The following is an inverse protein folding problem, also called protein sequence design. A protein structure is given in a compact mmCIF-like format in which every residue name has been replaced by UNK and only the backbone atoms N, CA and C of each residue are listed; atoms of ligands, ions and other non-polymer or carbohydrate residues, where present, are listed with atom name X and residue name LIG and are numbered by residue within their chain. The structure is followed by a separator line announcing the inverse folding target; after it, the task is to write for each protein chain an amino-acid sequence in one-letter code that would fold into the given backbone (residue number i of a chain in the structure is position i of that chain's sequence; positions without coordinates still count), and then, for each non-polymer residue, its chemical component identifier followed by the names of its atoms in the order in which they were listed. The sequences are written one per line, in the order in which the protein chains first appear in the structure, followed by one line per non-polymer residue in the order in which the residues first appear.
data_IF_577657987205
#
_entry.id   IF_577657987205
#
_cell.length_a   1.000
_cell.length_b   1.000
_cell.length_c   1.000
_cell.angle_alpha   90.00
_cell.angle_beta   90.00
_cell.angle_gamma   90.00
#
_symmetry.space_group_name_H-M   'P 1'
#
loop_
_entity.id
_entity.type
_entity.pdbx_description
1 polymer ?
#
# COMPACT_ATOMS: atom_id res chain seq x y z
N UNK A 1 19.90 -0.93 -17.02
CA UNK A 1 18.52 -1.46 -16.05
C UNK A 1 18.29 0.11 -14.66
N UNK A 2 19.28 0.63 -14.83
CA UNK A 2 19.11 2.24 -14.29
C UNK A 2 17.77 3.24 -14.51
N UNK A 3 17.71 3.41 -15.82
CA UNK A 3 16.62 4.08 -16.86
C UNK A 3 15.14 4.20 -16.37
N UNK A 4 14.19 3.15 -15.76
CA UNK A 4 13.61 2.82 -15.77
C UNK A 4 12.51 3.19 -14.66
N UNK A 5 13.83 3.03 -13.00
CA UNK A 5 13.22 3.01 -11.90
C UNK A 5 13.12 5.00 -11.76
N UNK A 6 14.03 5.42 -12.41
CA UNK A 6 14.46 7.13 -12.28
C UNK A 6 13.00 7.28 -12.90
N UNK A 7 12.36 7.55 -13.77
CA UNK A 7 11.08 8.38 -13.96
C UNK A 7 10.14 7.80 -13.66
N UNK A 8 10.17 6.79 -13.02
CA UNK A 8 8.52 6.28 -12.42
C UNK A 8 8.73 6.90 -10.78
N UNK A 9 10.31 6.67 -10.54
CA UNK A 9 10.11 7.71 -8.45
C UNK A 9 9.86 9.19 -8.16
N UNK A 10 10.10 9.57 -10.01
CA UNK A 10 9.90 11.33 -9.92
C UNK A 10 8.69 11.74 -9.99
N UNK A 11 7.78 11.24 -10.27
CA UNK A 11 5.97 11.10 -10.26
C UNK A 11 5.31 10.04 -9.24
N UNK A 12 5.75 9.04 -8.60
CA UNK A 12 4.86 8.41 -7.59
C UNK A 12 6.03 8.16 -6.51
N UNK A 13 5.55 8.83 -5.40
CA UNK A 13 6.22 8.69 -4.45
C UNK A 13 6.18 7.83 -3.20
N UNK A 14 4.52 7.77 -3.45
CA UNK A 14 4.15 7.58 -2.37
C UNK A 14 2.43 6.18 -2.36
N UNK A 15 2.63 4.86 -2.53
CA UNK A 15 1.80 3.89 -2.68
C UNK A 15 1.05 3.44 -1.49
N UNK A 16 -0.69 3.44 -2.00
CA UNK A 16 -1.70 3.19 -0.72
C UNK A 16 -2.05 1.59 -1.06
N UNK A 17 -1.76 0.48 -0.62
CA UNK A 17 -2.04 -0.78 -0.88
C UNK A 17 -3.70 -0.96 0.16
N UNK A 18 -5.02 -1.11 -0.16
CA UNK A 18 -5.72 -1.80 0.33
C UNK A 18 -6.03 -3.37 0.43
N UNK A 19 -6.39 -3.65 1.48
CA UNK A 19 -6.02 -5.14 1.62
C UNK A 19 -4.36 -5.58 1.52
N UNK A 20 -2.93 -4.66 2.60
CA UNK A 20 -2.11 -5.42 2.12
C UNK A 20 -1.37 -6.13 3.20
N UNK A 21 -1.80 -6.78 3.97
CA UNK A 21 -1.93 -8.21 4.85
C UNK A 21 -2.21 -9.22 4.07
N UNK A 22 -2.66 -9.21 2.79
CA UNK A 22 -2.74 -10.88 1.71
C UNK A 22 -1.36 -10.67 1.07
N UNK A 23 -1.15 -12.17 1.30
CA UNK A 23 0.36 -12.44 1.08
C UNK A 23 0.79 -12.00 -0.25
N UNK A 24 -0.19 -11.80 -1.26
CA UNK A 24 0.53 -11.44 -2.76
C UNK A 24 0.93 -9.79 -2.55
N UNK A 25 -0.38 -9.28 -1.97
CA UNK A 25 -0.09 -7.46 -1.80
C UNK A 25 1.20 -7.12 -0.80
N UNK A 26 1.90 -7.80 0.35
CA UNK A 26 2.57 -7.95 1.19
C UNK A 26 3.56 -7.90 0.26
N UNK A 27 4.12 -9.22 -0.05
CA UNK A 27 5.34 -8.82 -0.71
C UNK A 27 5.63 -7.94 -2.23
N UNK A 28 4.67 -7.49 -2.08
CA UNK A 28 4.80 -6.19 -3.65
C UNK A 28 5.16 -4.96 -2.74
N UNK A 29 4.73 -4.68 -1.55
CA UNK A 29 4.53 -3.84 -0.51
C UNK A 29 6.24 -3.65 -0.42
N UNK A 30 6.65 -4.59 0.12
CA UNK A 30 7.62 -5.45 0.51
C UNK A 30 8.79 -4.53 -0.58
N UNK A 31 8.78 -4.89 -1.79
CA UNK A 31 9.84 -4.98 -2.89
C UNK A 31 9.77 -3.61 -2.88
N UNK A 32 9.19 -3.14 -3.02
CA UNK A 32 8.32 -1.02 -3.01
C UNK A 32 9.65 -0.61 -2.16
N UNK A 33 9.05 -0.97 -0.82
CA UNK A 33 9.83 -0.50 0.58
C UNK A 33 11.03 -0.29 0.30
N UNK A 34 11.73 -1.64 -0.30
CA UNK A 34 13.02 -1.75 -0.84
C UNK A 34 13.72 -0.92 -1.83
N UNK A 35 12.76 -0.93 -2.79
CA UNK A 35 13.12 0.35 -3.80
C UNK A 35 12.94 1.76 -3.36
N UNK A 36 12.95 2.05 -1.70
CA UNK A 36 12.62 3.33 -1.06
C UNK A 36 11.64 4.09 -1.58
N UNK A 37 10.42 3.44 -2.06
CA UNK A 37 8.98 4.43 -2.15
C UNK A 37 8.62 4.52 -0.38
N UNK A 38 7.74 5.52 -0.17
CA UNK A 38 6.94 5.58 0.53
C UNK A 38 5.49 4.42 0.20
N UNK A 39 5.52 3.59 1.46
CA UNK A 39 4.44 2.57 1.36
C UNK A 39 3.10 3.02 2.59
N UNK A 40 1.92 2.83 2.13
CA UNK A 40 1.02 2.96 3.39
C UNK A 40 -0.20 1.69 2.86
N UNK A 41 -0.79 1.64 4.06
CA UNK A 41 -2.27 0.50 3.58
C UNK A 41 -3.30 0.29 4.39
N UNK A 42 -3.73 -0.34 3.97
CA UNK A 42 -4.99 -0.81 5.44
C UNK A 42 -5.39 -1.99 4.97
N UNK A 43 -5.82 -3.07 6.13
CA UNK A 43 -6.20 -4.17 6.08
C UNK A 43 -7.59 -4.01 7.37
N UNK A 44 -8.56 -5.39 7.05
CA UNK A 44 -9.24 -5.14 8.42
C UNK A 44 -8.90 -5.91 9.56
N UNK A 45 -7.68 -6.95 9.37
CA UNK A 45 -6.96 -7.57 10.75
C UNK A 45 -5.36 -7.27 10.85
N UNK A 46 -5.23 -7.10 11.85
CA UNK A 46 -3.48 -7.73 12.30
C UNK A 46 -3.22 -8.82 11.73
N UNK A 47 -2.30 -9.16 11.51
CA UNK A 47 -1.20 -10.18 11.01
C UNK A 47 0.14 -10.15 11.06
N UNK A 48 1.14 -11.06 11.02
CA UNK A 48 2.66 -11.43 10.96
C UNK A 48 3.51 -10.34 9.67
N UNK A 49 2.55 -10.38 8.59
CA UNK A 49 2.70 -9.69 7.47
C UNK A 49 2.79 -8.10 7.44
N UNK A 50 1.83 -7.69 8.02
CA UNK A 50 1.37 -6.55 8.67
C UNK A 50 2.68 -6.10 9.57
N UNK A 51 2.74 -6.36 10.79
CA UNK A 51 3.71 -6.13 11.81
C UNK A 51 5.11 -6.02 10.93
N UNK A 52 5.17 -7.25 9.97
CA UNK A 52 7.27 -6.78 9.57
C UNK A 52 7.08 -5.90 8.54
N UNK A 53 6.26 -5.51 7.55
CA UNK A 53 5.96 -4.08 7.08
C UNK A 53 6.15 -2.92 7.94
N UNK A 54 5.18 -2.99 8.95
CA UNK A 54 5.49 -1.60 9.38
C UNK A 54 7.00 -1.42 10.30
N UNK A 55 7.48 -2.77 10.49
CA UNK A 55 9.29 -2.82 10.32
C UNK A 55 9.98 -2.30 9.65
N UNK A 56 10.03 -2.33 8.48
CA UNK A 56 10.53 -2.27 7.25
C UNK A 56 10.13 -0.59 6.85
N UNK A 57 9.07 0.18 7.65
CA UNK A 57 8.95 1.72 7.80
C UNK A 57 7.27 1.82 6.93
N UNK A 58 6.51 0.52 6.34
CA UNK A 58 5.20 0.76 6.25
C UNK A 58 4.43 1.54 7.00
N UNK A 59 3.19 2.54 6.66
CA UNK A 59 2.55 3.26 7.45
C UNK A 59 0.99 2.44 7.33
N UNK A 60 0.64 1.43 8.23
CA UNK A 60 -0.46 0.62 8.01
C UNK A 60 -1.76 0.98 9.37
N UNK A 61 -2.74 1.07 8.74
CA UNK A 61 -3.65 0.90 9.23
C UNK A 61 -4.65 -0.21 9.48
N UNK A 62 -5.43 -0.28 10.70
CA UNK A 62 -6.05 -1.82 10.92
C UNK A 62 -7.80 -1.09 10.97
N UNK A 63 -8.68 -1.48 9.60
CA UNK A 63 -10.17 -1.11 9.23
C UNK A 63 -10.09 -0.22 8.21
N UNK A 64 -10.76 -0.03 7.61
CA UNK A 64 -11.02 1.09 6.44
C UNK A 64 -11.85 2.78 7.01
N UNK A 65 -11.09 3.30 6.16
CA UNK A 65 -11.35 4.83 5.96
C UNK A 65 -11.19 5.77 4.93
N UNK A 66 -11.35 6.40 4.27
CA UNK A 66 -11.20 7.16 2.95
C UNK A 66 -10.40 8.47 3.68
N UNK A 67 -9.80 8.35 4.71
CA UNK A 67 -8.97 9.37 4.96
C UNK A 67 -7.40 9.03 4.84
N UNK A 68 -7.73 7.39 5.09
CA UNK A 68 -6.29 6.88 4.75
C UNK A 68 -5.38 7.08 3.58
N UNK A 69 -6.28 7.01 2.49
CA UNK A 69 -5.71 8.00 0.82
C UNK A 69 -5.28 8.75 0.81
N UNK A 70 -4.89 9.62 2.12
CA UNK A 70 -4.48 11.22 1.61
C UNK A 70 -2.88 10.96 1.44
N UNK A 71 -2.85 11.73 0.60
CA UNK A 71 -1.26 12.07 0.18
C UNK A 71 -0.68 10.72 -0.43
N UNK A 72 -1.66 9.78 -0.83
CA UNK A 72 -1.24 8.88 -1.85
C UNK A 72 -1.17 8.88 -3.35
N UNK A 73 -0.04 8.69 -3.85
CA UNK A 73 -0.22 9.35 -5.65
C UNK A 73 -0.52 7.98 -6.15
N UNK A 74 -0.58 6.75 -5.96
CA UNK A 74 -1.20 5.78 -6.36
C UNK A 74 -2.03 4.65 -5.44
N UNK A 75 -3.41 4.44 -5.54
CA UNK A 75 -3.82 3.41 -4.81
C UNK A 75 -3.90 1.89 -5.33
N UNK A 76 -3.30 0.74 -4.61
CA UNK A 76 -3.70 -0.32 -5.39
C UNK A 76 -4.67 -1.08 -4.62
N UNK A 77 -5.77 -1.88 -4.88
CA UNK A 77 -6.69 -2.66 -4.82
C UNK A 77 -6.51 -4.07 -5.21
N UNK A 78 -6.91 -5.27 -4.57
CA UNK A 78 -6.97 -6.05 -5.05
C UNK A 78 -8.52 -6.67 -5.40
N UNK A 79 -8.56 -7.73 -6.45
CA UNK A 79 -10.23 -8.29 -6.37
C UNK A 79 -10.48 -8.69 -5.03
N UNK A 80 -9.70 -9.11 -4.20
CA UNK A 80 -10.63 -9.30 -2.90
C UNK A 80 -11.24 -8.52 -1.91
N UNK A 81 -10.80 -7.12 -2.40
CA UNK A 81 -11.49 -5.96 -1.60
C UNK A 81 -12.97 -5.66 -2.29
N UNK A 82 -14.07 -5.10 -1.72
CA UNK A 82 -15.13 -5.06 -1.91
C UNK A 82 -15.71 -4.31 -2.63
N UNK A 83 -16.49 -3.49 -3.76
CA UNK A 83 -16.44 -2.40 -4.23
C UNK A 83 -17.33 -1.42 -3.60
N UNK A 84 -17.97 -1.86 -2.45
CA UNK A 84 -18.33 -1.00 -1.10
C UNK A 84 -17.54 -0.25 -0.25
N UNK A 85 -15.99 -1.23 -0.23
CA UNK A 85 -15.51 -0.27 0.58
C UNK A 85 -15.31 0.79 0.49
N UNK A 86 -14.98 1.95 1.74
CA UNK A 86 -14.90 3.29 1.72
C UNK A 86 -13.60 3.85 1.30
N UNK A 87 -12.83 3.26 1.41
CA UNK A 87 -11.37 3.69 0.42
C UNK A 87 -11.53 3.43 -1.02
N UNK A 88 -12.36 1.90 -1.77
CA UNK A 88 -12.57 2.25 -3.03
C UNK A 88 -13.54 2.97 -3.60
N UNK A 89 -14.44 3.51 -2.98
CA UNK A 89 -15.28 4.41 -3.46
C UNK A 89 -14.38 6.21 -2.97
N UNK A 90 -13.51 6.10 -2.52
CA UNK A 90 -12.98 7.75 -2.48
C UNK A 90 -12.05 7.59 -3.21
N UNK A 91 -11.33 6.59 -4.73
CA UNK A 91 -10.31 6.88 -5.75
C UNK A 91 -11.02 7.12 -6.61
#
# INVERSE_FOLDING_TARGET
MAKLTSAMQSRVKHIHFIGIGGVGMGGIAEVLLNLGYQVSGSDLNENSLIQHLRQLGANIMIGHDAEYLKGADVVVVTTAVSADNVEVMAV
#
